data_IF_844930084736
#
_entry.id   IF_844930084736
#
_cell.length_a   1.000
_cell.length_b   1.000
_cell.length_c   1.000
_cell.angle_alpha   90.00
_cell.angle_beta   90.00
_cell.angle_gamma   90.00
#
_symmetry.space_group_name_H-M   'P 1'
#
loop_
_entity.id
_entity.type
_entity.pdbx_description
1 polymer ?
#
# COMPACT_ATOMS: atom_id res chain seq x y z
N UNK A 1 -10.88 -18.52 -1.96
CA UNK A 1 -10.86 -18.06 -3.04
C UNK A 1 -10.75 -16.21 -2.55
N UNK A 2 -11.43 -15.89 -1.74
CA UNK A 2 -11.70 -14.30 -0.98
C UNK A 2 -10.19 -13.86 -0.29
N UNK A 3 -10.24 -15.01 0.43
CA UNK A 3 -8.92 -15.09 1.33
C UNK A 3 -7.43 -14.76 0.86
N UNK A 4 -6.90 -15.90 -0.11
CA UNK A 4 -6.09 -15.30 -0.98
C UNK A 4 -5.83 -14.05 -1.23
N UNK A 5 -6.62 -13.72 -2.10
CA UNK A 5 -6.33 -12.34 -2.49
C UNK A 5 -6.44 -11.08 -1.25
N UNK A 6 -6.73 -11.40 -0.26
CA UNK A 6 -6.61 -10.72 1.06
C UNK A 6 -5.10 -10.36 1.34
N UNK A 7 -4.92 -11.78 1.48
CA UNK A 7 -3.69 -12.34 1.97
C UNK A 7 -1.75 -11.38 1.15
N UNK A 8 -2.73 -11.42 -0.62
CA UNK A 8 -2.06 -10.75 -1.50
C UNK A 8 -2.00 -9.10 -1.79
N UNK A 9 -3.42 -8.36 -1.26
CA UNK A 9 -3.14 -6.98 -0.94
C UNK A 9 -2.14 -6.82 0.27
N UNK A 10 -2.52 -7.65 1.35
CA UNK A 10 -1.49 -7.64 2.46
C UNK A 10 -0.07 -7.57 1.80
N UNK A 11 0.20 -8.84 1.29
CA UNK A 11 1.90 -8.37 0.89
C UNK A 11 2.43 -7.52 0.13
N UNK A 12 1.45 -6.98 -1.01
CA UNK A 12 1.98 -5.48 -1.84
C UNK A 12 1.70 -4.38 -1.12
N UNK A 13 0.71 -4.25 0.11
CA UNK A 13 0.98 -3.07 0.77
C UNK A 13 2.36 -3.36 1.24
N UNK A 14 2.72 -4.29 2.32
CA UNK A 14 3.94 -4.60 2.86
C UNK A 14 5.00 -4.15 2.03
N UNK A 15 4.79 -4.66 1.02
CA UNK A 15 6.21 -4.68 -0.52
C UNK A 15 6.21 -3.10 -0.51
N UNK A 16 5.06 -2.15 -0.81
CA UNK A 16 5.30 -1.19 -1.51
C UNK A 16 5.71 0.00 -0.13
N UNK A 17 5.30 -0.40 1.25
CA UNK A 17 5.63 0.58 2.55
C UNK A 17 7.74 0.20 2.53
N UNK A 18 7.95 -0.72 2.68
CA UNK A 18 9.48 -0.79 2.59
C UNK A 18 9.95 -0.33 1.33
N UNK A 19 9.66 -0.22 0.18
CA UNK A 19 10.36 0.64 -1.12
C UNK A 19 10.11 2.45 -0.22
N UNK A 20 9.16 2.14 -0.26
CA UNK A 20 8.81 3.66 0.32
C UNK A 20 9.89 4.21 1.70
N UNK A 21 9.84 3.21 2.51
CA UNK A 21 10.90 4.12 4.14
C UNK A 21 12.43 3.61 3.11
N UNK A 22 12.44 2.63 2.21
CA UNK A 22 14.02 2.65 1.37
C UNK A 22 14.24 3.92 1.08
N UNK A 23 13.11 4.29 0.22
CA UNK A 23 13.45 5.75 -0.44
C UNK A 23 13.66 6.82 0.11
N UNK A 24 12.76 6.92 1.36
CA UNK A 24 13.32 8.03 2.33
C UNK A 24 14.60 7.96 2.81
N UNK A 25 15.00 7.00 3.12
CA UNK A 25 16.27 6.78 3.79
C UNK A 25 17.69 6.71 3.14
N UNK A 26 17.19 6.74 2.20
CA UNK A 26 18.87 6.78 0.88
C UNK A 26 18.35 8.08 0.42
N UNK A 27 18.06 9.05 0.27
CA UNK A 27 18.03 10.27 -0.43
C UNK A 27 17.31 11.14 -0.10
N UNK A 28 18.33 12.35 0.77
CA UNK A 28 17.90 13.66 1.61
C UNK A 28 17.76 14.50 0.03
N UNK A 29 17.85 14.49 -1.03
CA UNK A 29 17.73 15.81 -1.67
C UNK A 29 17.09 15.67 -3.34
N UNK A 30 16.23 14.38 -3.02
CA UNK A 30 16.26 14.02 -4.98
C UNK A 30 14.78 13.55 -4.99
N UNK A 31 14.14 13.08 -4.06
CA UNK A 31 12.71 11.95 -4.37
C UNK A 31 11.32 12.67 -3.88
N UNK A 32 11.22 13.77 -4.33
CA UNK A 32 9.29 14.25 -4.05
C UNK A 32 8.52 13.37 -5.09
N UNK A 33 8.44 12.89 -6.61
CA UNK A 33 7.87 12.46 -7.05
C UNK A 33 7.65 11.12 -7.18
N UNK A 34 8.71 10.19 -7.16
CA UNK A 34 8.16 9.18 -6.76
C UNK A 34 8.13 8.31 -5.55
N UNK A 35 8.28 9.38 -5.20
CA UNK A 35 7.82 8.95 -3.36
C UNK A 35 6.30 9.20 -3.05
N UNK A 36 6.08 10.53 -4.17
CA UNK A 36 4.76 10.85 -4.15
C UNK A 36 3.83 9.56 -4.71
N UNK A 37 4.23 9.25 -5.65
CA UNK A 37 3.63 8.21 -6.70
C UNK A 37 3.71 6.47 -5.94
N UNK A 38 4.22 6.41 -4.96
CA UNK A 38 4.38 5.34 -4.26
C UNK A 38 3.73 5.59 -3.04
N UNK A 39 3.09 6.76 -2.78
CA UNK A 39 2.61 7.09 -1.44
C UNK A 39 0.90 6.74 -2.15
N UNK A 40 0.43 7.00 -3.38
CA UNK A 40 -0.37 7.26 -4.03
C UNK A 40 -0.92 6.25 -4.00
N UNK A 41 -0.19 5.37 -5.12
CA UNK A 41 -0.29 3.67 -4.87
C UNK A 41 -0.66 3.19 -3.60
N UNK A 42 0.25 3.72 -2.36
CA UNK A 42 -0.54 2.91 -1.08
C UNK A 42 -1.65 3.17 -0.92
N UNK A 43 -2.22 4.49 -0.73
CA UNK A 43 -3.41 4.98 -0.05
C UNK A 43 -4.76 4.14 -0.87
N UNK A 44 -4.24 4.26 -2.19
CA UNK A 44 -5.34 3.23 -3.45
C UNK A 44 -5.17 1.84 -2.35
N UNK A 45 -4.86 1.36 -2.68
CA UNK A 45 -4.82 0.06 -1.88
C UNK A 45 -5.06 -0.63 -0.67
N UNK A 46 -4.88 0.87 0.45
CA UNK A 46 -5.32 0.53 1.89
C UNK A 46 -6.86 1.31 1.74
N UNK A 47 -7.58 2.15 0.80
CA UNK A 47 -8.95 2.25 0.40
C UNK A 47 -9.42 1.05 0.06
N UNK A 48 -8.88 0.07 -0.79
CA UNK A 48 -9.43 -1.18 -1.35
C UNK A 48 -9.42 -2.36 -0.79
N UNK A 49 -8.93 -2.10 0.37
CA UNK A 49 -8.59 -3.40 1.86
C UNK A 49 -9.52 -2.70 2.45
N UNK A 50 -9.52 -0.93 3.10
CA UNK A 50 -10.81 -1.19 4.19
C UNK A 50 -11.86 -0.88 3.32
N UNK A 51 -12.37 -1.09 2.05
CA UNK A 51 -13.51 -0.70 1.23
C UNK A 51 -13.68 -2.63 1.68
N UNK A 52 -13.06 -2.91 1.29
CA UNK A 52 -14.03 -4.61 1.30
C UNK A 52 -13.80 -4.81 2.44
N UNK A 53 -12.67 -4.99 3.23
CA UNK A 53 -13.14 -5.19 4.79
C UNK A 53 -14.13 -4.98 5.44
N UNK A 54 -15.04 -3.54 5.37
CA UNK A 54 -16.08 -3.11 5.57
C UNK A 54 -17.34 -3.74 4.90
N UNK A 55 -16.92 -4.02 3.61
CA UNK A 55 -18.15 -5.12 3.12
C UNK A 55 -18.35 -6.40 3.65
N UNK A 56 -17.79 -7.08 4.31
CA UNK A 56 -17.17 -7.93 5.27
C UNK A 56 -17.75 -8.27 6.39
N UNK A 57 -17.88 -7.04 7.24
CA UNK A 57 -18.19 -6.60 8.62
C UNK A 57 -20.00 -6.22 8.34
N UNK A 58 -20.29 -6.62 7.59
CA UNK A 58 -21.55 -6.30 7.04
C UNK A 58 -22.38 -7.03 6.59
N UNK A 59 -22.10 -8.18 6.64
CA UNK A 59 -22.52 -9.37 6.29
C UNK A 59 -22.60 -10.71 7.24
#
# INVERSE_FOLDING_TARGET
MALLRLKELEYQIEKLRKQLYGMIEQNHALILEEVVSVSQQLDLLLNEYHSKRTQFILI
#
